data_IF_743927401099
#
_entry.id   IF_743927401099
#
_cell.length_a   1.000
_cell.length_b   1.000
_cell.length_c   1.000
_cell.angle_alpha   90.00
_cell.angle_beta   90.00
_cell.angle_gamma   90.00
#
_symmetry.space_group_name_H-M   'P 1'
#
loop_
_entity.id
_entity.type
_entity.pdbx_description
1 polymer ?
#
# COMPACT_ATOMS: atom_id res chain seq x y z
N UNK A 1 -11.58 0.18 2.50
CA UNK A 1 -10.21 -0.35 2.17
C UNK A 1 -8.82 -0.45 2.76
N UNK A 2 -8.62 1.08 2.58
CA UNK A 2 -7.28 1.46 3.14
C UNK A 2 -6.96 1.36 4.52
N UNK A 3 -7.89 1.19 5.44
CA UNK A 3 -7.69 0.69 7.20
C UNK A 3 -7.68 -0.87 6.45
N UNK A 4 -8.39 -1.82 5.93
CA UNK A 4 -7.93 -3.13 5.90
C UNK A 4 -6.24 -3.06 5.38
N UNK A 5 -6.07 -2.19 4.43
CA UNK A 5 -4.63 -2.60 4.07
C UNK A 5 -3.75 -2.43 5.35
N UNK A 6 -4.19 -1.69 6.34
CA UNK A 6 -3.31 -0.89 8.02
C UNK A 6 -3.38 -1.90 8.62
N UNK A 7 -4.46 -2.86 8.40
CA UNK A 7 -4.92 -3.89 9.46
C UNK A 7 -3.98 -5.23 9.51
N UNK A 8 -4.04 -6.05 10.66
CA UNK A 8 -3.33 -7.43 10.57
C UNK A 8 -2.17 -6.99 11.86
N UNK A 9 -2.23 -8.46 12.64
CA UNK A 9 -0.63 -8.54 13.37
C UNK A 9 0.26 -8.85 12.60
N UNK A 10 1.33 -8.35 13.54
CA UNK A 10 2.67 -8.07 12.44
C UNK A 10 2.93 -7.16 11.76
N UNK A 11 2.17 -6.15 11.38
CA UNK A 11 2.42 -4.89 10.74
C UNK A 11 3.24 -4.12 11.09
N UNK A 12 3.89 -3.41 10.79
CA UNK A 12 5.53 -3.06 11.33
C UNK A 12 4.93 -1.29 11.62
N UNK A 13 5.52 -0.37 12.86
CA UNK A 13 5.49 0.74 13.50
C UNK A 13 5.14 1.77 12.58
N UNK A 14 5.01 1.91 11.03
CA UNK A 14 4.86 3.04 10.27
C UNK A 14 2.89 3.01 10.18
N UNK A 15 2.65 1.71 10.31
CA UNK A 15 1.02 1.84 10.33
C UNK A 15 0.72 2.63 11.78
N UNK A 16 1.72 2.40 12.36
CA UNK A 16 0.70 3.30 14.07
C UNK A 16 0.95 4.93 13.67
N UNK A 17 1.62 5.17 12.94
CA UNK A 17 1.60 6.65 12.36
C UNK A 17 1.01 6.96 10.71
N UNK A 18 0.80 6.48 9.86
CA UNK A 18 0.00 6.62 8.98
C UNK A 18 -1.40 6.46 9.24
N UNK A 19 -2.16 7.53 8.85
CA UNK A 19 -3.60 7.35 9.07
C UNK A 19 -3.97 7.57 7.68
N UNK A 20 -4.21 6.49 6.60
CA UNK A 20 -4.74 6.98 4.89
C UNK A 20 -5.82 7.03 4.99
N UNK A 21 -5.82 8.60 4.49
CA UNK A 21 -7.04 8.63 3.59
C UNK A 21 -6.77 9.18 2.34
N UNK A 22 -8.17 8.79 1.18
CA UNK A 22 -7.94 9.35 -0.09
C UNK A 22 -8.51 10.82 0.21
N UNK A 23 -7.60 11.98 -0.37
CA UNK A 23 -8.29 13.22 -1.15
C UNK A 23 -8.66 13.06 -2.55
N UNK A 24 -9.84 12.86 -2.90
CA UNK A 24 -10.11 12.98 -4.44
C UNK A 24 -10.20 14.28 -4.90
N UNK A 25 -9.22 14.40 -5.98
CA UNK A 25 -8.74 16.00 -6.59
C UNK A 25 -10.11 16.34 -7.61
N UNK A 26 -10.26 15.05 -8.24
CA UNK A 26 -11.12 15.66 -9.57
C UNK A 26 -12.04 13.96 -9.84
N UNK A 27 -12.88 14.14 -11.19
CA UNK A 27 -13.75 12.88 -11.49
C UNK A 27 -15.19 12.76 -10.62
N UNK A 28 -14.86 13.44 -9.98
CA UNK A 28 -16.12 13.11 -8.81
C UNK A 28 -17.03 14.54 -8.09
N UNK A 29 -18.21 14.50 -8.41
CA UNK A 29 -18.80 15.76 -7.71
C UNK A 29 -20.12 15.17 -7.38
N UNK A 30 -20.81 15.51 -6.04
CA UNK A 30 -21.94 14.99 -5.40
C UNK A 30 -22.03 13.65 -5.23
N UNK A 31 -20.63 13.07 -4.91
CA UNK A 31 -20.69 11.77 -4.46
C UNK A 31 -20.80 11.11 -6.05
N UNK A 32 -20.96 11.46 -7.23
CA UNK A 32 -20.93 10.69 -8.14
C UNK A 32 -19.46 10.70 -9.43
N UNK A 33 -19.32 9.98 -10.16
CA UNK A 33 -17.94 9.93 -11.11
C UNK A 33 -18.58 10.94 -12.06
N UNK A 34 -17.89 11.58 -13.07
CA UNK A 34 -18.39 12.29 -13.99
C UNK A 34 -17.62 12.61 -15.35
N UNK A 35 -17.51 11.14 -15.47
CA UNK A 35 -16.42 10.18 -16.75
C UNK A 35 -15.35 11.03 -17.08
N UNK A 36 -14.79 12.26 -16.40
CA UNK A 36 -13.87 12.69 -16.79
C UNK A 36 -12.65 11.84 -15.69
N UNK A 37 -10.71 11.73 -15.63
CA UNK A 37 -10.29 11.04 -15.46
C UNK A 37 -10.65 12.04 -13.44
N UNK A 38 -10.37 10.13 -12.43
CA UNK A 38 -10.46 10.41 -11.11
C UNK A 38 -8.83 10.69 -10.75
N UNK A 39 -8.60 12.00 -9.92
CA UNK A 39 -7.53 12.01 -9.46
C UNK A 39 -7.56 11.42 -7.77
N UNK A 40 -6.62 10.72 -7.11
CA UNK A 40 -7.18 10.38 -5.93
C UNK A 40 -5.29 10.87 -5.43
N UNK A 41 -5.28 11.36 -3.74
CA UNK A 41 -4.20 11.54 -3.57
C UNK A 41 -4.24 10.86 -2.15
N UNK A 42 -3.11 10.36 -1.39
CA UNK A 42 -2.59 10.15 -0.18
C UNK A 42 -1.54 10.68 0.10
N UNK A 43 -1.92 11.32 1.60
CA UNK A 43 -0.59 12.02 1.96
C UNK A 43 0.10 11.36 2.87
N UNK A 44 1.09 11.29 2.48
CA UNK A 44 2.30 10.97 3.35
C UNK A 44 2.35 11.40 4.86
N UNK A 45 1.84 11.02 5.82
CA UNK A 45 2.38 11.81 7.26
C UNK A 45 3.63 11.96 7.87
N UNK A 46 4.47 10.97 7.38
CA UNK A 46 6.05 11.13 7.55
C UNK A 46 6.70 12.45 6.70
N UNK A 47 6.09 12.24 5.86
CA UNK A 47 6.85 13.57 5.07
C UNK A 47 7.64 14.49 6.06
N UNK A 48 6.74 15.42 7.12
CA UNK A 48 7.74 16.16 8.08
C UNK A 48 9.50 15.44 8.68
N UNK A 49 9.44 14.38 8.85
CA UNK A 49 10.58 13.79 9.00
C UNK A 49 11.92 13.56 7.24
N UNK A 50 11.36 13.48 6.57
CA UNK A 50 11.30 13.22 5.27
C UNK A 50 11.76 14.90 4.27
N UNK A 51 11.45 15.81 4.82
CA UNK A 51 11.83 16.74 3.98
C UNK A 51 13.01 17.14 3.31
N UNK A 52 13.69 17.10 4.16
CA UNK A 52 15.25 17.52 3.55
C UNK A 52 15.69 16.54 2.92
N UNK A 53 15.44 15.55 3.24
CA UNK A 53 16.49 14.28 2.26
C UNK A 53 15.68 13.62 1.21
N UNK A 54 14.44 14.16 1.49
CA UNK A 54 13.73 13.62 -0.02
C UNK A 54 12.87 14.99 -0.79
N UNK A 55 13.86 16.19 -0.17
CA UNK A 55 13.11 17.46 -0.69
C UNK A 55 13.14 17.06 -2.64
N UNK A 56 12.17 17.57 -3.48
CA UNK A 56 11.95 17.86 -4.94
C UNK A 56 12.92 19.36 -5.52
N UNK A 57 13.23 20.42 -4.24
CA UNK A 57 13.91 21.44 -4.31
C UNK A 57 15.45 21.17 -3.77
N UNK A 58 16.22 21.44 -4.50
CA UNK A 58 17.65 21.54 -4.45
C UNK A 58 18.02 22.75 -2.80
N UNK A 59 17.28 23.98 -3.22
CA UNK A 59 17.44 24.60 -2.06
C UNK A 59 17.17 24.18 -0.49
N UNK A 60 15.97 22.88 -0.65
CA UNK A 60 15.25 22.40 0.78
C UNK A 60 16.46 21.04 0.72
N UNK A 61 17.42 20.80 -0.17
CA UNK A 61 17.82 19.73 0.37
C UNK A 61 19.37 20.02 1.23
N UNK A 62 19.61 19.07 2.25
CA UNK A 62 20.33 18.80 3.39
C UNK A 62 21.50 17.80 2.76
N UNK A 63 22.61 18.50 1.84
CA UNK A 63 23.68 17.35 1.56
C UNK A 63 24.17 16.08 2.80
N UNK A 64 24.55 16.70 4.13
CA UNK A 64 24.78 15.89 5.03
C UNK A 64 24.25 15.11 5.36
N UNK A 65 22.91 15.50 5.99
CA UNK A 65 21.66 15.11 6.25
C UNK A 65 21.33 13.76 4.88
N UNK A 66 21.19 14.20 3.34
CA UNK A 66 20.83 12.62 2.31
C UNK A 66 22.19 11.89 2.27
N UNK A 67 23.92 12.65 2.54
CA UNK A 67 24.72 11.50 2.47
C UNK A 67 24.56 10.81 3.86
N UNK A 68 24.38 10.92 5.39
CA UNK A 68 23.93 10.35 6.31
C UNK A 68 22.97 9.29 6.33
N UNK A 69 21.64 9.28 5.49
CA UNK A 69 20.54 8.64 4.82
C UNK A 69 20.71 7.90 3.87
N UNK A 70 21.94 7.96 2.97
CA UNK A 70 22.39 7.08 1.84
C UNK A 70 22.11 5.95 2.17
N UNK A 71 21.87 5.09 0.93
CA UNK A 71 21.89 3.18 0.88
C UNK A 71 22.84 2.76 0.32
N UNK A 72 23.83 2.09 0.80
CA UNK A 72 25.44 1.82 -0.25
C UNK A 72 24.97 0.39 -0.13
N UNK A 73 24.15 -0.06 0.97
CA UNK A 73 24.35 -1.16 0.86
C UNK A 73 22.92 -2.25 0.73
N UNK A 74 22.83 -3.05 -0.57
CA UNK A 74 21.70 -3.65 -0.89
C UNK A 74 21.07 -4.41 -0.16
N UNK A 75 19.74 -4.54 -0.02
CA UNK A 75 19.17 -5.91 0.64
C UNK A 75 18.59 -7.09 0.24
N UNK A 76 19.16 -8.07 0.71
CA UNK A 76 18.84 -9.29 -0.31
C UNK A 76 17.52 -9.36 -0.27
N UNK A 77 16.67 -10.21 -1.36
CA UNK A 77 15.39 -9.82 -1.81
C UNK A 77 14.69 -8.62 -2.09
N UNK A 78 15.59 -7.68 -1.98
CA UNK A 78 14.70 -6.03 -2.63
C UNK A 78 15.40 -5.70 -3.63
N UNK A 79 14.64 -4.80 -4.26
CA UNK A 79 15.66 -4.04 -5.48
C UNK A 79 16.62 -3.40 -6.00
N UNK A 80 17.03 -2.92 -4.71
CA UNK A 80 18.15 -1.67 -4.03
C UNK A 80 19.12 -2.06 -5.27
N UNK A 81 19.80 -3.71 -5.32
CA UNK A 81 20.84 -3.59 -6.17
C UNK A 81 20.62 -3.93 -7.66
N UNK A 82 19.73 -4.19 -8.12
CA UNK A 82 19.06 -4.57 -9.50
C UNK A 82 18.57 -2.55 -9.95
N UNK A 83 17.95 -1.95 -9.20
CA UNK A 83 17.38 -0.98 -9.34
C UNK A 83 18.84 0.47 -9.51
N UNK A 84 19.42 0.24 -8.89
CA UNK A 84 20.98 0.60 -8.45
C UNK A 84 21.72 0.60 -9.29
N UNK A 85 21.75 -0.40 -10.18
CA UNK A 85 22.86 -0.94 -11.29
C UNK A 85 22.03 0.01 -12.62
N UNK A 86 20.70 -0.48 -12.50
CA UNK A 86 19.92 -0.27 -13.55
C UNK A 86 19.65 1.36 -14.00
N UNK A 87 19.36 2.19 -13.01
CA UNK A 87 19.32 4.00 -12.85
C UNK A 87 21.19 4.71 -12.84
N UNK A 88 21.82 3.75 -12.24
CA UNK A 88 23.34 4.71 -12.37
C UNK A 88 22.75 4.69 -10.79
N UNK A 89 22.46 4.29 -9.58
CA UNK A 89 22.37 4.98 -8.51
C UNK A 89 22.85 4.08 -7.27
N UNK A 90 24.22 3.44 -7.78
CA UNK A 90 24.90 2.89 -7.24
C UNK A 90 25.17 3.36 -5.22
N UNK A 91 25.75 4.59 -6.00
CA UNK A 91 26.08 5.61 -4.46
C UNK A 91 25.02 5.47 -3.74
N UNK A 92 23.38 6.39 -4.24
CA UNK A 92 22.64 5.86 -3.27
C UNK A 92 21.22 5.39 -3.81
N UNK A 93 21.41 4.11 -3.06
CA UNK A 93 19.85 3.31 -3.93
C UNK A 93 18.78 3.46 -3.13
N UNK A 94 18.83 4.50 -2.30
CA UNK A 94 17.26 5.40 -1.71
C UNK A 94 16.35 5.83 -2.99
N UNK A 95 16.59 6.16 -4.20
CA UNK A 95 16.07 6.63 -5.14
C UNK A 95 15.03 5.84 -5.32
N UNK A 96 15.66 4.13 -5.69
CA UNK A 96 15.14 3.03 -5.55
C UNK A 96 14.08 2.39 -4.84
N UNK A 97 14.49 2.33 -3.25
CA UNK A 97 14.10 1.56 -2.43
C UNK A 97 12.28 2.96 -2.36
N UNK A 98 12.52 3.90 -2.38
CA UNK A 98 11.39 4.77 -1.96
C UNK A 98 10.55 4.71 -3.48
N UNK A 99 10.34 4.03 -4.07
CA UNK A 99 9.35 3.41 -5.54
C UNK A 99 9.24 2.16 -4.95
N UNK A 100 10.46 1.26 -5.10
CA UNK A 100 9.93 -0.19 -4.72
C UNK A 100 9.30 -0.31 -3.55
N UNK A 101 9.19 0.65 -2.62
CA UNK A 101 8.31 -0.11 -1.60
C UNK A 101 6.95 -0.08 -1.40
N UNK A 102 6.27 -1.05 -0.70
CA UNK A 102 5.21 -1.76 -0.50
C UNK A 102 4.04 -0.31 -0.23
N UNK A 103 4.57 0.69 -0.03
CA UNK A 103 3.77 1.93 0.47
C UNK A 103 2.89 2.25 -0.74
N UNK A 104 3.11 2.16 -1.81
CA UNK A 104 3.02 2.29 -3.20
C UNK A 104 1.02 1.48 -3.52
N UNK A 105 1.07 0.25 -2.70
CA UNK A 105 -0.28 -0.47 -2.64
C UNK A 105 -1.33 0.32 -2.05
N UNK A 106 -0.91 1.02 -1.46
CA UNK A 106 -2.00 2.29 -1.18
C UNK A 106 -2.67 2.86 -2.33
N UNK A 107 -2.23 3.48 -2.77
CA UNK A 107 -2.77 3.90 -4.00
C UNK A 107 -3.76 3.14 -5.17
N UNK A 108 -2.92 1.88 -4.61
CA UNK A 108 -3.33 0.19 -5.65
C UNK A 108 -4.62 0.58 -5.11
N UNK A 109 -4.88 0.51 -4.06
CA UNK A 109 -6.20 0.08 -2.98
C UNK A 109 -7.29 0.83 -3.50
N UNK A 110 -6.76 2.51 -3.28
CA UNK A 110 -7.20 3.19 -3.40
C UNK A 110 -8.37 3.35 -4.63
N UNK A 111 -7.27 2.80 -6.03
CA UNK A 111 -7.80 2.58 -7.38
C UNK A 111 -8.26 1.16 -7.34
N UNK A 112 -8.41 0.41 -6.60
CA UNK A 112 -8.81 -0.87 -6.61
C UNK A 112 -10.31 -0.71 -6.09
N UNK A 113 -10.48 0.19 -5.40
CA UNK A 113 -11.46 0.53 -4.59
C UNK A 113 -12.83 0.99 -5.51
N UNK A 114 -12.58 2.12 -6.50
CA UNK A 114 -12.95 2.59 -8.07
C UNK A 114 -13.30 1.20 -8.35
N UNK A 115 -12.64 0.58 -8.87
CA UNK A 115 -12.96 -0.51 -9.20
C UNK A 115 -14.11 -1.64 -8.78
N UNK A 116 -13.73 -1.52 -7.30
CA UNK A 116 -14.53 -2.38 -6.88
C UNK A 116 -16.00 -2.35 -6.68
N UNK A 117 -16.47 -0.41 -6.45
CA UNK A 117 -17.61 0.15 -6.46
C UNK A 117 -17.99 -0.33 -8.18
N UNK A 118 -17.84 -0.29 -9.07
CA UNK A 118 -18.55 -0.94 -10.35
C UNK A 118 -18.67 -2.31 -10.46
N UNK A 119 -17.56 -3.27 -9.87
CA UNK A 119 -17.86 -4.63 -9.84
C UNK A 119 -19.24 -4.53 -9.03
N UNK A 120 -19.25 -4.35 -7.87
CA UNK A 120 -20.27 -4.32 -7.39
C UNK A 120 -21.63 -4.02 -7.62
N UNK A 121 -21.67 -2.89 -8.61
CA UNK A 121 -22.95 -2.67 -9.14
C UNK A 121 -23.20 -3.37 -9.94
N UNK A 122 -22.46 -4.92 -10.63
CA UNK A 122 -23.29 -5.56 -11.38
C UNK A 122 -23.43 -6.88 -10.68
N UNK A 123 -23.60 -6.82 -9.22
CA UNK A 123 -23.69 -7.51 -7.93
C UNK A 123 -22.76 -8.76 -7.73
N UNK A 124 -21.42 -8.67 -8.25
CA UNK A 124 -20.43 -9.29 -7.87
C UNK A 124 -19.81 -8.59 -6.83
N UNK A 125 -19.17 -9.84 -5.92
CA UNK A 125 -18.82 -9.79 -4.27
C UNK A 125 -17.10 -9.81 -4.87
N UNK A 126 -16.36 -8.94 -3.36
CA UNK A 126 -14.76 -9.60 -4.06
C UNK A 126 -14.37 -9.70 -2.35
N UNK A 127 -13.79 -10.45 -2.46
CA UNK A 127 -13.18 -11.21 -0.50
C UNK A 127 -11.42 -11.79 -0.84
N UNK A 128 -11.05 -11.57 -0.07
CA UNK A 128 -9.76 -12.26 0.19
C UNK A 128 -9.69 -12.58 1.39
N UNK A 129 -9.10 -14.41 1.54
CA UNK A 129 -8.24 -14.95 3.11
C UNK A 129 -7.01 -15.35 3.02
N UNK A 130 -6.71 -15.54 4.17
CA UNK A 130 -5.19 -16.14 3.81
C UNK A 130 -5.39 -17.69 4.34
N UNK A 131 -4.43 -18.61 3.34
CA UNK A 131 -4.68 -20.11 3.45
C UNK A 131 -3.25 -20.36 3.71
N UNK A 132 -2.56 -19.60 4.07
CA UNK A 132 -1.01 -20.47 4.89
C UNK A 132 -0.28 -18.86 5.07
N UNK A 133 0.24 -19.12 6.10
CA UNK A 133 1.34 -18.38 6.97
C UNK A 133 2.15 -18.80 7.21
N UNK A 134 3.59 -18.86 6.70
CA UNK A 134 4.84 -19.91 6.96
C UNK A 134 4.54 -21.39 7.08
N UNK A 135 4.23 -22.23 8.10
CA UNK A 135 4.30 -23.34 7.83
C UNK A 135 2.56 -23.63 8.11
N UNK A 136 1.78 -22.79 8.77
CA UNK A 136 0.68 -23.22 9.22
C UNK A 136 -0.68 -22.71 7.90
N UNK A 137 -1.27 -24.00 7.68
CA UNK A 137 -2.00 -24.16 6.72
C UNK A 137 -3.76 -23.85 7.02
N UNK A 138 -4.36 -23.36 6.05
CA UNK A 138 -5.73 -23.82 6.47
C UNK A 138 -6.68 -25.35 5.64
N UNK A 139 -7.17 -26.27 6.47
CA UNK A 139 -7.61 -27.13 6.02
C UNK A 139 -7.90 -27.88 5.33
N UNK A 140 -9.14 -26.71 4.95
CA UNK A 140 -10.22 -26.13 3.91
C UNK A 140 -10.31 -24.95 3.24
N UNK A 141 -9.70 -24.50 1.98
CA UNK A 141 -9.56 -23.44 1.19
C UNK A 141 -10.30 -22.65 0.91
N UNK A 142 -11.96 -23.16 0.95
CA UNK A 142 -13.01 -22.71 0.99
C UNK A 142 -13.21 -22.63 -0.67
N UNK A 143 -12.61 -23.64 -1.51
CA UNK A 143 -13.21 -24.25 -3.41
C UNK A 143 -14.30 -24.94 -3.25
N UNK A 144 -15.47 -24.68 -1.98
CA UNK A 144 -16.71 -25.62 -1.86
C UNK A 144 -17.29 -24.72 -1.08
N UNK A 145 -17.36 -23.66 -0.32
CA UNK A 145 -17.93 -22.43 0.31
C UNK A 145 -19.29 -21.60 -0.45
N UNK A 146 -20.58 -22.30 -0.52
CA UNK A 146 -21.72 -20.90 -0.66
C UNK A 146 -21.29 -19.57 -0.50
N UNK A 147 -21.89 -18.40 -1.02
CA UNK A 147 -21.66 -16.99 -1.23
C UNK A 147 -22.35 -16.27 0.43
N UNK A 148 -22.83 -17.52 1.37
CA UNK A 148 -23.49 -16.66 2.55
C UNK A 148 -22.36 -17.29 3.45
N UNK A 149 -22.24 -18.42 3.51
CA UNK A 149 -20.66 -19.26 4.05
C UNK A 149 -19.17 -18.37 3.96
N UNK A 150 -19.42 -17.47 2.62
CA UNK A 150 -18.34 -16.89 2.21
C UNK A 150 -18.14 -15.36 2.95
N UNK A 151 -19.16 -14.77 3.26
CA UNK A 151 -19.68 -13.55 3.95
C UNK A 151 -19.39 -13.87 5.37
N UNK A 152 -19.92 -14.53 6.43
CA UNK A 152 -19.02 -15.32 7.43
C UNK A 152 -17.95 -15.23 7.58
N UNK A 153 -17.29 -16.00 6.72
CA UNK A 153 -15.77 -16.20 6.69
C UNK A 153 -14.97 -14.68 6.67
N UNK A 154 -15.13 -14.03 5.72
CA UNK A 154 -14.67 -12.25 5.71
C UNK A 154 -15.01 -11.42 6.74
N UNK A 155 -16.68 -12.12 7.81
CA UNK A 155 -16.87 -11.23 8.53
C UNK A 155 -15.50 -11.09 9.88
N UNK A 156 -15.65 -13.40 9.61
CA UNK A 156 -14.53 -13.94 10.97
C UNK A 156 -13.06 -13.19 11.48
N UNK A 157 -12.63 -13.29 9.25
CA UNK A 157 -11.53 -12.64 8.89
C UNK A 157 -11.16 -11.57 9.36
N UNK A 158 -12.01 -10.47 9.42
CA UNK A 158 -11.86 -8.91 9.77
C UNK A 158 -11.78 -8.96 11.04
N UNK A 159 -12.40 -9.80 11.88
CA UNK A 159 -12.16 -9.29 13.32
C UNK A 159 -11.08 -10.38 13.94
N UNK A 160 -10.55 -11.26 13.38
CA UNK A 160 -9.11 -11.74 13.79
C UNK A 160 -8.43 -11.41 13.81
N UNK A 161 -7.35 -11.10 14.86
CA UNK A 161 -6.38 -10.19 14.91
C UNK A 161 -5.05 -9.90 13.48
N UNK A 162 -4.75 -11.37 13.48
CA UNK A 162 -3.88 -11.99 11.97
C UNK A 162 -4.94 -10.99 10.56
N UNK A 163 -6.21 -10.73 10.87
CA UNK A 163 -7.02 -10.41 9.33
C UNK A 163 -7.06 -11.35 8.33
N UNK A 164 -6.88 -12.67 9.02
CA UNK A 164 -7.03 -13.72 8.16
C UNK A 164 -8.21 -14.88 9.03
#
# INVERSE_FOLDING_TARGET
QLQRRQSGYGRGGRMKIEKDRVQILSGVRKGLTIGSPITLQIKNLDWENWREVMSSDLEDYVPEKGEAWALTRPRPGHADLAGGLKYGHQEDMRNVLERASARETAIRVAVGTVGRILIESLGCNIMSHVVQIGRVVVEEPGCSLSYSELDELSEKASASLVGC
#
